data_IF_117129154748
#
_entry.id   IF_117129154748
#
_cell.length_a   1.000
_cell.length_b   1.000
_cell.length_c   1.000
_cell.angle_alpha   90.00
_cell.angle_beta   90.00
_cell.angle_gamma   90.00
#
_symmetry.space_group_name_H-M   'P 1'
#
loop_
_entity.id
_entity.type
_entity.pdbx_description
1 polymer ?
#
# COMPACT_ATOMS: atom_id res chain seq x y z
N UNK A 1 -32.08 27.65 17.13
CA UNK A 1 -33.05 26.29 17.25
C UNK A 1 -34.32 26.74 16.21
N UNK A 2 -34.11 26.12 14.55
CA UNK A 2 -35.20 26.62 13.45
C UNK A 2 -35.80 25.45 13.15
N UNK A 3 -37.17 25.39 13.22
CA UNK A 3 -37.94 24.30 12.95
C UNK A 3 -37.71 23.65 11.40
N UNK A 4 -37.70 22.37 12.24
CA UNK A 4 -38.07 21.11 11.28
C UNK A 4 -38.97 20.84 10.46
N UNK A 5 -40.03 21.30 9.36
CA UNK A 5 -40.65 20.93 8.57
C UNK A 5 -40.73 19.63 8.52
N UNK A 6 -41.65 18.22 8.54
CA UNK A 6 -41.52 17.08 8.11
C UNK A 6 -42.55 17.47 7.34
N UNK A 7 -42.19 17.07 5.51
CA UNK A 7 -43.60 16.87 4.67
C UNK A 7 -44.01 15.58 5.51
N UNK A 8 -44.94 15.94 5.88
CA UNK A 8 -46.26 14.89 5.95
C UNK A 8 -46.69 14.88 4.33
N UNK A 9 -46.04 13.78 3.61
CA UNK A 9 -47.36 13.21 2.72
C UNK A 9 -48.65 13.01 2.71
N UNK A 10 -49.47 14.30 2.17
CA UNK A 10 -51.29 14.07 2.62
C UNK A 10 -51.08 12.04 2.15
N UNK A 11 -52.55 12.24 3.00
CA UNK A 11 -52.87 10.83 3.01
C UNK A 11 -53.15 10.18 1.32
N UNK A 12 -53.92 11.20 0.45
CA UNK A 12 -53.91 11.38 -0.95
C UNK A 12 -53.06 10.72 -2.09
N UNK A 13 -51.48 11.31 -1.44
CA UNK A 13 -50.71 10.77 -2.34
C UNK A 13 -50.09 9.62 -2.32
N UNK A 14 -50.21 9.42 -0.61
CA UNK A 14 -50.30 7.73 -0.36
C UNK A 14 -51.31 6.62 -0.75
N UNK A 15 -52.23 7.22 -1.15
CA UNK A 15 -53.65 6.17 -2.03
C UNK A 15 -53.03 5.61 -3.01
N UNK A 16 -52.77 6.93 -4.17
CA UNK A 16 -52.26 7.11 -5.60
C UNK A 16 -50.67 5.82 -5.77
N UNK A 17 -50.46 6.16 -4.70
CA UNK A 17 -49.40 5.04 -4.79
C UNK A 17 -49.49 4.06 -4.69
N UNK A 18 -50.60 3.72 -3.52
CA UNK A 18 -50.92 2.12 -3.09
C UNK A 18 -51.84 1.29 -4.36
N UNK A 19 -52.59 2.29 -4.85
CA UNK A 19 -53.50 2.18 -6.42
C UNK A 19 -52.50 1.68 -7.45
N UNK A 20 -51.12 2.67 -7.85
CA UNK A 20 -50.10 2.20 -8.49
C UNK A 20 -49.45 1.14 -8.68
N UNK A 21 -49.75 0.87 -7.15
CA UNK A 21 -48.79 -0.60 -6.82
C UNK A 21 -49.64 -2.14 -6.97
N UNK A 22 -50.99 -1.60 -7.12
CA UNK A 22 -51.91 -2.57 -7.17
C UNK A 22 -52.24 -2.74 -9.04
N UNK A 23 -52.26 -2.07 -9.68
CA UNK A 23 -51.97 -1.60 -10.80
C UNK A 23 -51.25 -2.69 -11.48
N UNK A 24 -49.95 -2.63 -11.10
CA UNK A 24 -48.80 -3.13 -11.34
C UNK A 24 -48.57 -4.64 -10.93
N UNK A 25 -48.82 -4.77 -10.18
CA UNK A 25 -49.48 -6.84 -9.24
C UNK A 25 -50.59 -6.75 -10.25
N UNK A 26 -51.83 -6.52 -11.02
CA UNK A 26 -52.46 -7.39 -11.91
C UNK A 26 -51.99 -7.75 -13.32
N UNK A 27 -51.02 -6.59 -13.65
CA UNK A 27 -50.54 -6.78 -14.60
C UNK A 27 -49.41 -8.13 -14.93
N UNK A 28 -48.47 -7.79 -13.49
CA UNK A 28 -47.94 -9.57 -13.21
C UNK A 28 -48.60 -10.42 -13.18
N UNK A 29 -49.68 -10.59 -12.76
CA UNK A 29 -50.42 -11.54 -12.37
C UNK A 29 -51.35 -11.68 -13.68
N UNK A 30 -51.41 -11.04 -14.61
CA UNK A 30 -51.85 -11.05 -16.02
C UNK A 30 -50.61 -12.02 -16.71
N UNK A 31 -49.79 -11.74 -16.34
CA UNK A 31 -48.15 -11.77 -17.50
C UNK A 31 -47.78 -13.37 -16.95
N UNK A 32 -48.44 -13.58 -15.59
CA UNK A 32 -47.80 -15.41 -15.01
C UNK A 32 -49.38 -16.22 -15.33
N UNK A 33 -50.56 -16.05 -15.92
CA UNK A 33 -51.45 -16.27 -16.26
C UNK A 33 -51.78 -16.47 -17.68
N UNK A 34 -50.73 -16.56 -18.52
CA UNK A 34 -49.85 -16.55 -19.76
C UNK A 34 -48.93 -17.50 -20.03
N UNK A 35 -49.55 -18.16 -18.84
CA UNK A 35 -48.44 -19.46 -19.33
C UNK A 35 -49.42 -20.98 -20.45
N UNK A 36 -48.00 -20.97 -21.06
CA UNK A 36 -48.50 -21.58 -22.45
C UNK A 36 -49.24 -23.29 -22.09
N UNK A 37 -50.51 -23.50 -22.39
CA UNK A 37 -51.02 -24.76 -22.03
C UNK A 37 -50.05 -26.04 -22.54
N UNK A 38 -49.79 -26.47 -21.60
CA UNK A 38 -49.12 -28.14 -21.47
C UNK A 38 -50.01 -28.77 -21.92
N UNK A 39 -49.80 -29.58 -23.28
CA UNK A 39 -50.35 -30.76 -23.96
C UNK A 39 -50.29 -31.70 -23.47
N UNK A 40 -50.72 -32.51 -22.52
CA UNK A 40 -50.28 -33.87 -21.52
C UNK A 40 -50.23 -34.66 -22.90
N UNK A 41 -49.27 -36.15 -22.24
CA UNK A 41 -48.90 -36.96 -22.71
C UNK A 41 -49.57 -38.36 -23.18
N UNK A 42 -49.37 -38.89 -24.78
CA UNK A 42 -49.77 -39.99 -24.93
C UNK A 42 -48.68 -40.68 -25.35
N UNK A 43 -48.04 -41.99 -24.42
CA UNK A 43 -46.81 -42.58 -25.40
C UNK A 43 -47.40 -43.48 -26.27
N UNK A 44 -48.29 -43.48 -27.51
CA UNK A 44 -47.80 -44.39 -28.48
C UNK A 44 -47.30 -43.61 -29.69
N UNK A 45 -46.13 -44.23 -30.27
CA UNK A 45 -45.34 -44.91 -30.97
C UNK A 45 -46.29 -44.07 -32.75
N UNK A 46 -45.91 -43.15 -32.67
CA UNK A 46 -46.18 -42.74 -34.45
C UNK A 46 -44.51 -41.72 -34.86
N UNK A 47 -43.29 -42.12 -35.34
CA UNK A 47 -42.65 -41.58 -35.86
C UNK A 47 -43.15 -41.16 -37.36
N UNK A 48 -43.78 -40.31 -37.43
CA UNK A 48 -44.23 -39.00 -38.20
C UNK A 48 -43.74 -37.46 -37.98
N UNK A 49 -42.96 -38.23 -38.92
CA UNK A 49 -42.02 -36.48 -39.20
C UNK A 49 -43.14 -35.76 -39.04
N UNK A 50 -42.89 -34.60 -38.26
CA UNK A 50 -43.83 -33.48 -38.13
C UNK A 50 -43.68 -32.57 -39.49
N UNK A 51 -44.05 -33.27 -40.64
CA UNK A 51 -44.25 -32.15 -41.87
C UNK A 51 -44.82 -31.14 -41.52
N UNK A 52 -43.76 -29.98 -41.81
CA UNK A 52 -43.50 -28.48 -41.51
C UNK A 52 -44.56 -28.22 -42.69
N UNK A 53 -46.25 -28.14 -42.90
CA UNK A 53 -47.53 -27.80 -43.90
C UNK A 53 -47.64 -26.54 -43.36
N UNK A 54 -46.33 -25.64 -44.02
CA UNK A 54 -46.66 -24.22 -43.88
C UNK A 54 -45.67 -23.98 -45.05
N UNK A 55 -46.11 -24.38 -46.41
CA UNK A 55 -45.36 -23.57 -47.38
C UNK A 55 -45.92 -22.23 -46.93
N UNK A 56 -45.13 -21.12 -46.10
CA UNK A 56 -45.20 -19.62 -46.82
C UNK A 56 -45.00 -19.72 -48.06
N UNK A 57 -45.89 -19.16 -48.77
CA UNK A 57 -45.41 -18.83 -50.07
C UNK A 57 -44.36 -17.83 -50.33
N UNK A 58 -42.94 -18.23 -49.82
CA UNK A 58 -41.71 -17.63 -49.97
C UNK A 58 -41.81 -16.51 -51.63
N UNK A 59 -42.43 -16.72 -52.46
CA UNK A 59 -42.58 -16.28 -53.60
C UNK A 59 -43.67 -15.11 -53.63
N UNK A 60 -44.21 -14.72 -52.38
CA UNK A 60 -45.23 -13.56 -52.15
C UNK A 60 -44.49 -13.09 -50.64
N UNK A 61 -43.59 -13.18 -50.42
CA UNK A 61 -42.31 -12.48 -48.98
C UNK A 61 -42.23 -11.73 -49.89
N UNK A 62 -42.43 -10.41 -50.37
CA UNK A 62 -42.07 -9.25 -51.00
C UNK A 62 -41.38 -8.37 -49.35
N UNK A 63 -40.34 -8.49 -49.31
CA UNK A 63 -39.40 -7.92 -48.37
C UNK A 63 -39.74 -6.49 -48.76
N UNK A 64 -40.81 -6.36 -47.32
CA UNK A 64 -41.34 -4.55 -47.28
C UNK A 64 -39.84 -3.92 -46.89
N UNK A 65 -39.51 -2.71 -47.91
CA UNK A 65 -37.97 -2.13 -48.33
C UNK A 65 -38.31 -1.47 -47.13
N UNK A 66 -39.27 -0.60 -46.16
CA UNK A 66 -39.85 0.07 -45.07
C UNK A 66 -39.64 -0.09 -43.90
N UNK A 67 -39.13 -1.45 -43.76
CA UNK A 67 -38.79 -2.24 -42.39
C UNK A 67 -37.23 -2.62 -42.62
N UNK A 68 -36.78 -2.77 -41.35
CA UNK A 68 -35.68 -2.89 -40.82
C UNK A 68 -35.34 -4.23 -39.83
N UNK A 69 -34.46 -4.78 -40.61
CA UNK A 69 -34.28 -6.19 -39.88
C UNK A 69 -33.87 -5.99 -37.85
N UNK A 70 -34.20 -6.72 -37.15
CA UNK A 70 -34.09 -7.09 -35.68
C UNK A 70 -32.58 -6.65 -35.26
N UNK A 71 -31.72 -6.70 -36.38
CA UNK A 71 -30.21 -6.38 -35.96
C UNK A 71 -30.69 -4.63 -35.57
N UNK A 72 -30.87 -3.96 -37.28
CA UNK A 72 -31.24 -2.53 -37.51
C UNK A 72 -32.08 -1.81 -36.24
N UNK A 73 -33.40 -2.52 -36.17
CA UNK A 73 -33.82 -2.10 -34.95
C UNK A 73 -33.32 -2.22 -33.47
N UNK A 74 -32.27 -2.97 -32.98
CA UNK A 74 -31.21 -2.61 -32.05
C UNK A 74 -30.18 -1.55 -32.06
N UNK A 75 -29.83 -1.28 -33.46
CA UNK A 75 -29.22 -0.10 -33.63
C UNK A 75 -30.02 1.18 -33.47
N UNK A 76 -30.94 1.29 -34.01
CA UNK A 76 -31.35 2.37 -33.44
C UNK A 76 -32.05 2.59 -32.07
N UNK A 77 -32.31 1.37 -31.75
CA UNK A 77 -33.05 1.84 -30.25
C UNK A 77 -31.73 2.34 -29.11
N UNK A 78 -30.25 1.57 -29.46
CA UNK A 78 -29.30 2.28 -29.20
C UNK A 78 -28.90 3.51 -29.30
N UNK A 79 -29.24 4.14 -30.47
CA UNK A 79 -28.82 5.53 -30.83
C UNK A 79 -30.04 6.18 -30.60
N UNK A 80 -31.17 6.15 -30.01
CA UNK A 80 -32.19 6.90 -29.48
C UNK A 80 -32.06 6.58 -28.07
N UNK A 81 -31.79 5.66 -26.98
CA UNK A 81 -31.22 5.83 -25.58
C UNK A 81 -29.72 6.72 -25.57
N UNK A 82 -28.92 6.80 -26.48
CA UNK A 82 -28.13 7.57 -26.61
C UNK A 82 -28.06 9.05 -26.86
N UNK A 83 -29.28 9.55 -27.67
CA UNK A 83 -29.84 10.43 -27.85
C UNK A 83 -30.63 11.35 -26.69
N UNK A 84 -31.39 10.67 -25.81
CA UNK A 84 -31.95 10.94 -24.54
C UNK A 84 -30.81 11.04 -23.85
N UNK A 85 -29.82 10.36 -23.66
CA UNK A 85 -28.81 10.87 -22.69
C UNK A 85 -27.97 11.72 -22.73
N UNK A 86 -27.60 12.42 -24.53
CA UNK A 86 -27.31 13.75 -24.70
C UNK A 86 -27.90 15.11 -23.88
N UNK A 87 -29.53 14.62 -24.39
CA UNK A 87 -30.74 15.25 -24.12
C UNK A 87 -30.90 15.85 -22.32
N UNK A 88 -30.65 14.72 -21.84
CA UNK A 88 -30.33 14.63 -20.31
C UNK A 88 -28.90 15.83 -19.51
N UNK A 89 -28.04 15.51 -20.61
CA UNK A 89 -26.38 15.81 -20.44
C UNK A 89 -27.05 17.45 -20.77
N UNK A 90 -27.97 17.80 -21.45
CA UNK A 90 -27.82 18.98 -22.22
C UNK A 90 -29.10 19.84 -21.11
N UNK A 91 -29.90 19.31 -21.28
CA UNK A 91 -30.86 20.37 -20.53
C UNK A 91 -30.79 19.77 -18.96
N UNK A 92 -30.70 18.73 -18.37
CA UNK A 92 -31.20 18.19 -16.41
C UNK A 92 -29.69 18.52 -15.94
N UNK A 93 -28.46 18.27 -16.83
CA UNK A 93 -27.47 18.60 -15.60
C UNK A 93 -27.36 20.12 -15.33
N UNK A 94 -27.90 21.24 -16.19
CA UNK A 94 -27.47 22.21 -15.42
C UNK A 94 -28.15 22.05 -14.16
N UNK A 95 -29.48 22.29 -14.03
CA UNK A 95 -30.46 21.87 -12.88
C UNK A 95 -29.71 21.25 -11.69
N UNK A 96 -29.30 20.19 -11.90
CA UNK A 96 -28.30 19.93 -10.99
C UNK A 96 -27.00 20.34 -10.09
N UNK A 97 -26.65 21.53 -11.24
CA UNK A 97 -25.55 22.40 -10.67
C UNK A 97 -26.37 23.40 -9.02
N UNK A 98 -27.65 23.69 -9.15
CA UNK A 98 -27.96 23.79 -8.33
C UNK A 98 -28.53 24.06 -7.19
N UNK A 99 -27.79 22.84 -7.13
CA UNK A 99 -27.87 21.27 -5.70
C UNK A 99 -26.53 21.31 -5.55
N UNK A 100 -25.38 21.68 -6.11
CA UNK A 100 -23.96 21.63 -5.73
C UNK A 100 -23.47 22.66 -4.51
N UNK A 101 -23.14 21.48 -3.33
CA UNK A 101 -22.84 21.66 -1.93
C UNK A 101 -21.05 22.21 -1.80
N UNK A 102 -20.68 23.17 -1.35
CA UNK A 102 -19.44 23.49 -1.35
C UNK A 102 -18.89 22.67 -0.30
N UNK A 103 -17.71 21.32 -0.55
CA UNK A 103 -17.13 20.99 0.14
C UNK A 103 -16.47 21.30 1.58
N UNK A 104 -16.77 21.23 2.60
CA UNK A 104 -16.45 21.37 4.06
C UNK A 104 -15.78 20.27 4.84
N UNK A 105 -14.43 21.02 4.62
CA UNK A 105 -13.53 19.65 5.43
C UNK A 105 -14.35 19.84 7.05
N UNK A 106 -13.83 17.91 7.15
CA UNK A 106 -14.04 17.56 8.63
C UNK A 106 -13.36 18.75 9.62
N UNK A 107 -14.33 18.96 11.03
CA UNK A 107 -13.16 19.51 11.95
C UNK A 107 -12.53 18.82 12.75
N UNK A 108 -11.44 18.82 13.80
CA UNK A 108 -10.82 17.96 14.72
C UNK A 108 -11.94 17.26 15.42
N UNK A 109 -13.43 18.17 15.73
CA UNK A 109 -14.16 17.63 16.44
C UNK A 109 -15.36 16.74 16.39
N UNK A 110 -15.06 16.18 14.89
CA UNK A 110 -15.49 14.66 14.09
C UNK A 110 -14.53 14.28 13.79
N UNK A 111 -13.47 13.53 14.52
CA UNK A 111 -12.05 12.61 14.19
C UNK A 111 -12.73 11.37 12.99
N UNK A 112 -14.18 10.76 13.35
CA UNK A 112 -14.60 9.39 13.08
C UNK A 112 -14.93 9.56 11.55
N UNK A 113 -13.98 8.47 10.71
CA UNK A 113 -14.15 8.01 9.82
C UNK A 113 -15.28 6.90 9.52
N UNK A 114 -16.36 7.08 9.43
CA UNK A 114 -17.15 6.13 8.90
C UNK A 114 -17.53 5.74 7.68
N UNK A 115 -17.12 3.76 7.29
CA UNK A 115 -16.71 3.83 6.01
C UNK A 115 -18.35 3.03 5.70
N UNK A 116 -19.09 3.11 4.65
CA UNK A 116 -20.30 2.36 4.15
C UNK A 116 -20.39 1.94 3.02
N UNK A 117 -21.04 0.45 2.66
CA UNK A 117 -20.55 0.26 1.43
C UNK A 117 -22.53 -0.24 1.23
N UNK A 118 -22.85 -0.11 -0.23
CA UNK A 118 -23.96 0.05 -1.52
C UNK A 118 -23.47 -0.58 -3.05
N UNK A 119 -24.87 -1.08 -3.06
CA UNK A 119 -24.65 -1.95 -4.29
C UNK A 119 -25.69 -1.43 -5.04
N UNK A 120 -26.21 -0.22 -5.11
CA UNK A 120 -27.23 0.50 -5.77
C UNK A 120 -28.45 -0.16 -6.56
N UNK A 121 -28.89 -0.60 -5.42
CA UNK A 121 -30.31 -1.39 -5.99
C UNK A 121 -30.36 -3.34 -5.69
N UNK A 122 -29.11 -3.16 -5.69
CA UNK A 122 -29.11 -4.99 -5.37
C UNK A 122 -28.73 -5.32 -3.67
N UNK A 123 -30.05 -5.96 -3.21
CA UNK A 123 -29.34 -6.89 -1.71
C UNK A 123 -28.44 -7.56 -2.00
N UNK A 124 -27.59 -6.76 -1.15
CA UNK A 124 -26.00 -7.87 -0.77
C UNK A 124 -26.03 -7.37 0.66
N UNK A 125 -26.02 -9.00 1.19
CA UNK A 125 -25.56 -9.10 2.56
C UNK A 125 -24.42 -8.18 3.53
N UNK A 126 -23.23 -7.75 2.63
CA UNK A 126 -22.47 -6.66 3.00
C UNK A 126 -23.04 -5.08 3.03
N UNK A 127 -23.71 -5.05 2.58
CA UNK A 127 -24.88 -3.71 2.88
C UNK A 127 -24.59 -3.25 4.02
N UNK A 128 -25.22 -4.61 5.33
CA UNK A 128 -24.99 -4.11 6.37
C UNK A 128 -24.27 -3.56 7.23
N UNK A 129 -22.58 -4.21 6.94
CA UNK A 129 -21.42 -4.09 7.59
C UNK A 129 -21.05 -2.33 7.23
N UNK A 130 -20.69 -1.95 8.90
CA UNK A 130 -20.15 -0.62 8.95
C UNK A 130 -18.84 -0.77 8.97
N UNK A 131 -17.71 -0.21 8.93
CA UNK A 131 -16.34 0.11 9.09
C UNK A 131 -16.37 1.69 9.89
N UNK A 132 -15.49 1.68 10.86
CA UNK A 132 -15.38 2.57 11.31
C UNK A 132 -13.68 3.13 12.07
N UNK A 133 -13.40 4.09 11.68
CA UNK A 133 -11.66 4.40 12.12
C UNK A 133 -11.57 5.69 12.60
N UNK A 134 -10.59 6.07 13.77
CA UNK A 134 -10.02 6.71 14.51
C UNK A 134 -9.05 6.86 14.50
N UNK A 135 -8.59 8.21 14.62
CA UNK A 135 -7.32 8.40 15.30
C UNK A 135 -6.79 8.52 16.74
N UNK A 136 -6.17 7.44 17.32
CA UNK A 136 -6.17 7.41 18.62
C UNK A 136 -5.64 8.98 19.46
N UNK A 137 -4.89 9.50 18.78
CA UNK A 137 -4.01 11.21 19.59
C UNK A 137 -5.81 11.87 19.69
N UNK A 138 -6.93 11.67 18.60
CA UNK A 138 -7.76 12.66 18.61
C UNK A 138 -9.11 12.89 19.70
N UNK A 139 -8.63 10.90 20.24
CA UNK A 139 -9.68 10.67 21.59
C UNK A 139 -9.78 11.64 22.57
N UNK A 140 -10.72 11.51 23.12
CA UNK A 140 -10.90 12.13 24.77
C UNK A 140 -10.27 11.49 25.76
N UNK A 141 -9.01 11.28 26.12
CA UNK A 141 -8.03 10.46 26.72
C UNK A 141 -7.47 11.52 27.75
N UNK A 142 -7.22 11.13 28.45
CA UNK A 142 -6.56 11.97 30.16
C UNK A 142 -5.55 11.84 29.82
N UNK A 143 -4.62 10.64 30.12
CA UNK A 143 -3.17 10.54 30.32
C UNK A 143 -2.40 9.92 29.31
N UNK A 144 -1.43 9.55 28.94
CA UNK A 144 -0.28 8.71 27.94
C UNK A 144 -0.44 7.35 28.59
N UNK A 145 -0.90 7.38 29.85
CA UNK A 145 -1.19 5.80 30.27
C UNK A 145 -2.72 5.24 29.84
N UNK A 146 -3.67 5.83 30.31
CA UNK A 146 -4.47 6.10 29.23
C UNK A 146 -4.71 5.66 27.86
N UNK A 147 -3.81 6.41 26.89
CA UNK A 147 -3.24 6.14 25.56
C UNK A 147 -2.79 4.61 25.59
N UNK A 148 -1.62 4.07 26.03
CA UNK A 148 -0.98 2.96 26.23
C UNK A 148 -2.18 1.79 26.99
N UNK A 149 -3.13 2.61 27.50
CA UNK A 149 -3.87 0.96 28.19
C UNK A 149 -5.09 0.98 26.92
N UNK A 150 -5.75 2.06 25.90
CA UNK A 150 -6.20 1.79 25.42
C UNK A 150 -6.03 1.28 24.16
N UNK A 151 -4.13 1.02 23.34
CA UNK A 151 -3.47 0.22 22.60
C UNK A 151 -4.08 -1.07 22.81
N UNK A 152 -3.63 -1.42 24.40
CA UNK A 152 -3.76 -2.65 24.63
C UNK A 152 -4.83 -3.03 24.38
N UNK A 153 -5.76 -2.62 25.30
CA UNK A 153 -7.36 -2.85 25.21
C UNK A 153 -7.81 -3.29 23.98
N UNK A 154 -7.80 -2.23 22.67
CA UNK A 154 -7.49 -2.38 21.03
C UNK A 154 -6.95 -3.60 20.58
N UNK A 155 -6.20 -4.21 21.35
CA UNK A 155 -5.27 -5.24 21.04
C UNK A 155 -4.92 -5.71 18.99
N UNK A 156 -5.26 -6.49 18.55
CA UNK A 156 -5.08 -6.15 16.88
C UNK A 156 -5.66 -5.60 16.13
N UNK A 157 -6.83 -4.59 16.87
CA UNK A 157 -7.49 -3.99 15.39
C UNK A 157 -6.65 -2.07 15.90
N UNK A 158 -5.81 -1.99 16.58
CA UNK A 158 -5.13 -0.95 16.80
C UNK A 158 -3.60 -0.71 15.58
N UNK A 159 -3.50 -0.01 14.56
CA UNK A 159 -2.47 0.00 13.85
C UNK A 159 -1.82 1.28 14.15
N UNK A 160 -0.40 1.31 14.07
CA UNK A 160 0.70 2.31 13.55
C UNK A 160 0.30 3.48 12.28
N UNK A 161 0.15 2.90 11.25
CA UNK A 161 -0.64 3.57 10.24
C UNK A 161 -1.69 3.01 9.50
N UNK A 162 -2.52 3.88 9.14
CA UNK A 162 -4.32 3.94 8.86
C UNK A 162 -4.58 2.55 8.17
N UNK A 163 -5.04 1.90 7.91
CA UNK A 163 -5.11 1.18 6.58
C UNK A 163 -5.69 1.54 5.65
N UNK A 164 -5.79 1.32 4.57
CA UNK A 164 -5.84 1.82 3.16
C UNK A 164 -7.19 1.97 2.63
N UNK A 165 -8.03 1.21 3.45
CA UNK A 165 -9.39 1.21 3.02
C UNK A 165 -10.27 2.31 4.12
N UNK A 166 -9.88 2.79 5.27
CA UNK A 166 -10.15 3.77 6.30
C UNK A 166 -10.85 5.20 5.14
N UNK A 167 -9.81 5.57 4.25
CA UNK A 167 -10.46 6.86 3.93
C UNK A 167 -9.37 7.68 4.59
N UNK A 168 -8.60 7.58 5.24
CA UNK A 168 -7.75 8.67 5.53
C UNK A 168 -6.38 8.94 4.99
N UNK A 169 -6.73 10.31 4.64
CA UNK A 169 -5.38 11.08 3.76
C UNK A 169 -4.08 10.66 4.70
N UNK A 170 -3.29 11.33 3.33
CA UNK A 170 -1.36 11.31 4.22
C UNK A 170 -1.68 12.48 5.19
N UNK A 171 -2.31 13.52 4.46
CA UNK A 171 -2.15 14.78 5.28
C UNK A 171 -2.99 14.93 6.44
N UNK A 172 -3.71 13.75 6.25
CA UNK A 172 -4.65 13.51 7.88
C UNK A 172 -3.37 12.51 8.75
N UNK A 173 -2.84 12.00 8.04
CA UNK A 173 -1.49 10.80 9.12
C UNK A 173 -0.47 11.61 9.48
N UNK A 174 -0.17 13.06 8.91
CA UNK A 174 0.51 14.02 9.23
C UNK A 174 0.50 14.80 10.73
N UNK A 175 -0.89 15.11 10.31
CA UNK A 175 -1.41 15.63 11.73
C UNK A 175 -2.02 15.25 12.60
N UNK A 176 -2.28 13.90 12.44
CA UNK A 176 -3.18 13.16 13.85
C UNK A 176 -2.83 11.95 14.32
N UNK A 177 -1.58 11.08 13.39
CA UNK A 177 -1.46 9.75 13.05
C UNK A 177 -0.13 10.15 14.22
N UNK A 178 0.19 10.39 14.70
CA UNK A 178 1.20 10.19 16.13
C UNK A 178 0.94 9.43 17.37
N UNK A 179 -0.18 8.29 17.86
CA UNK A 179 -0.20 7.80 18.63
C UNK A 179 -1.09 6.22 17.37
N UNK A 180 -1.13 6.27 16.35
CA UNK A 180 -2.09 5.38 15.49
C UNK A 180 -3.47 5.72 15.35
N UNK A 181 -3.81 4.43 14.60
CA UNK A 181 -5.37 4.30 14.57
C UNK A 181 -6.16 3.25 14.72
N UNK A 182 -7.31 2.79 15.37
CA UNK A 182 -8.22 1.81 15.94
C UNK A 182 -9.06 1.88 14.75
N UNK A 183 -9.15 0.51 14.23
CA UNK A 183 -10.50 0.29 13.21
C UNK A 183 -10.68 -0.70 13.16
N UNK A 184 -12.75 -0.88 13.40
CA UNK A 184 -13.67 -1.80 14.27
C UNK A 184 -14.48 -1.90 13.02
N UNK A 185 -14.82 -3.39 12.76
CA UNK A 185 -15.86 -3.53 11.77
C UNK A 185 -16.84 -4.36 11.75
N UNK A 186 -18.20 -3.77 11.86
CA UNK A 186 -19.47 -4.83 12.58
C UNK A 186 -20.42 -4.99 11.56
N UNK A 187 -20.90 -6.76 11.45
CA UNK A 187 -21.79 -6.67 10.57
C UNK A 187 -23.07 -7.60 11.42
N UNK A 188 -22.92 -7.93 12.08
CA UNK A 188 -23.49 -8.94 12.84
C UNK A 188 -25.33 -8.94 12.95
N UNK A 189 -25.48 -7.50 13.31
CA UNK A 189 -26.67 -6.77 13.24
C UNK A 189 -27.69 -6.87 11.90
N UNK A 190 -28.60 -6.90 11.41
CA UNK A 190 -29.11 -7.06 10.88
C UNK A 190 -29.46 -5.40 9.83
N UNK A 191 -29.77 -4.58 10.92
CA UNK A 191 -29.58 -3.26 10.22
C UNK A 191 -28.61 -2.29 10.19
N UNK A 192 -27.75 -1.64 9.13
CA UNK A 192 -26.89 -1.60 9.32
C UNK A 192 -26.28 -0.35 10.23
N UNK A 193 -27.47 0.87 10.54
CA UNK A 193 -28.01 1.84 12.11
C UNK A 193 -27.68 0.74 13.13
N UNK A 194 -27.90 -0.19 13.05
CA UNK A 194 -27.34 -0.83 14.66
C UNK A 194 -26.03 -1.05 14.58
N UNK A 195 -26.00 -1.77 13.44
CA UNK A 195 -24.23 -2.09 13.19
C UNK A 195 -23.71 -0.69 13.97
N UNK A 196 -23.65 0.30 13.30
CA UNK A 196 -22.91 1.55 13.65
C UNK A 196 -22.85 1.83 15.01
N UNK A 197 -24.38 2.29 15.51
CA UNK A 197 -24.66 2.02 16.82
C UNK A 197 -23.81 1.52 17.82
N UNK A 198 -23.64 0.08 17.51
CA UNK A 198 -23.17 -0.71 18.54
C UNK A 198 -21.44 -0.47 18.10
N UNK A 199 -20.77 -0.02 17.18
CA UNK A 199 -19.66 0.26 17.17
C UNK A 199 -19.17 1.89 17.89
N UNK A 200 -20.05 2.66 18.36
CA UNK A 200 -19.90 3.46 19.41
C UNK A 200 -20.31 3.64 20.21
N UNK A 201 -21.09 2.39 20.55
CA UNK A 201 -20.78 2.15 22.49
C UNK A 201 -19.90 1.45 22.63
N UNK A 202 -19.65 0.58 21.54
CA UNK A 202 -17.99 -0.21 21.71
C UNK A 202 -16.79 1.01 22.23
N UNK A 203 -16.96 1.45 20.94
CA UNK A 203 -15.97 2.89 21.37
C UNK A 203 -15.87 2.99 22.50
N UNK A 204 -17.42 4.16 23.41
CA UNK A 204 -17.24 4.68 24.53
C UNK A 204 -16.79 4.01 25.88
N UNK A 205 -17.12 2.91 25.43
CA UNK A 205 -16.52 1.59 26.37
C UNK A 205 -15.31 1.96 26.77
N UNK A 206 -14.88 1.30 25.28
CA UNK A 206 -13.49 1.52 25.40
C UNK A 206 -12.50 2.79 26.09
N UNK A 207 -12.79 3.81 25.98
CA UNK A 207 -12.67 5.69 26.05
C UNK A 207 -12.94 5.45 27.71
N UNK A 208 -14.19 4.81 28.21
CA UNK A 208 -14.60 4.59 29.54
C UNK A 208 -13.29 3.64 30.19
N UNK A 209 -13.34 2.58 29.67
CA UNK A 209 -12.48 1.42 30.32
C UNK A 209 -11.01 2.15 30.19
N UNK A 210 -10.32 2.70 29.58
CA UNK A 210 -9.41 3.39 29.29
C UNK A 210 -8.46 4.68 29.89
N UNK A 211 -9.94 5.32 30.56
CA UNK A 211 -9.43 6.52 31.59
C UNK A 211 -9.85 5.89 32.59
N UNK A 212 -10.03 5.00 33.49
CA UNK A 212 -9.98 4.48 34.32
C UNK A 212 -9.18 3.57 35.19
N UNK A 213 -8.26 4.34 34.63
CA UNK A 213 -6.64 4.42 35.90
C UNK A 213 -7.17 3.82 37.26
N UNK A 214 -7.81 4.06 38.18
CA UNK A 214 -7.60 3.26 39.20
C UNK A 214 -7.98 2.16 39.48
N UNK A 215 -8.09 1.25 38.36
CA UNK A 215 -8.48 -0.12 39.04
C UNK A 215 -7.20 -1.09 38.47
N UNK A 216 -6.62 -0.52 37.13
CA UNK A 216 -5.93 -1.28 36.47
C UNK A 216 -4.86 -0.16 35.43
N UNK A 217 -3.62 0.05 35.91
CA UNK A 217 -2.80 0.75 34.61
C UNK A 217 -2.18 0.03 33.75
N UNK A 218 -2.15 -0.72 33.17
CA UNK A 218 -1.33 -2.18 32.42
C UNK A 218 0.28 -1.43 31.86
N UNK A 219 0.61 -0.56 32.74
CA UNK A 219 2.12 -0.43 32.73
C UNK A 219 3.31 -1.24 32.43
N UNK A 220 3.07 -2.62 33.28
CA UNK A 220 3.76 -3.76 33.14
C UNK A 220 3.75 -4.67 31.70
N UNK A 221 2.67 -4.48 31.00
CA UNK A 221 2.58 -5.10 29.48
C UNK A 221 2.65 -3.71 28.46
N UNK A 222 4.09 -4.67 27.64
CA UNK A 222 4.02 -3.88 26.56
C UNK A 222 3.31 -4.03 25.34
N UNK A 223 3.13 -3.10 24.79
CA UNK A 223 2.06 -3.15 23.23
C UNK A 223 2.91 -4.44 22.25
N UNK A 224 1.94 -5.11 22.21
CA UNK A 224 1.99 -5.90 21.31
C UNK A 224 1.89 -5.37 19.92
N UNK A 225 3.03 -5.55 19.03
CA UNK A 225 2.79 -5.09 17.58
C UNK A 225 2.96 -6.45 16.56
N UNK A 226 3.09 -7.51 17.23
CA UNK A 226 3.12 -9.03 16.35
C UNK A 226 1.97 -8.94 14.67
N UNK A 227 0.89 -8.21 15.19
CA UNK A 227 -0.38 -8.58 14.18
C UNK A 227 0.43 -7.31 12.94
N UNK A 228 0.62 -6.28 13.31
CA UNK A 228 1.33 -5.29 12.77
C UNK A 228 2.32 -6.19 11.79
N UNK A 229 3.40 -7.03 12.07
CA UNK A 229 4.66 -7.01 11.71
C UNK A 229 4.06 -8.23 10.65
N UNK A 230 3.45 -9.37 11.32
CA UNK A 230 2.56 -10.08 10.49
C UNK A 230 1.44 -9.55 9.32
N UNK A 231 1.28 -8.32 8.99
CA UNK A 231 0.75 -8.08 8.19
C UNK A 231 1.66 -7.53 7.36
N UNK A 232 2.27 -7.07 7.78
CA UNK A 232 3.48 -6.36 6.66
C UNK A 232 4.80 -7.20 5.99
N UNK A 233 4.85 -8.60 7.03
CA UNK A 233 5.69 -9.37 6.28
C UNK A 233 4.69 -10.24 4.95
N UNK A 234 3.47 -10.31 5.10
CA UNK A 234 2.55 -10.69 4.04
C UNK A 234 2.16 -9.63 2.76
N UNK A 235 2.53 -8.60 2.73
CA UNK A 235 2.57 -7.45 1.68
C UNK A 235 4.03 -6.86 1.58
N UNK A 236 4.32 -7.63 -0.16
CA UNK A 236 6.27 -7.79 -0.22
C UNK A 236 6.34 -6.26 -0.96
N UNK A 237 5.35 -5.42 -0.75
CA UNK A 237 5.60 -3.74 -0.78
C UNK A 237 6.42 -3.19 0.81
N UNK A 238 6.58 -4.03 1.38
CA UNK A 238 6.64 -3.15 2.85
C UNK A 238 8.03 -4.36 3.10
N UNK A 239 8.78 -3.64 3.58
CA UNK A 239 10.05 -3.84 4.43
C UNK A 239 9.47 -4.62 5.83
N UNK A 240 10.43 -5.36 6.51
CA UNK A 240 10.01 -5.94 7.92
C UNK A 240 9.65 -4.85 9.10
N UNK A 241 9.89 -3.29 8.66
CA UNK A 241 9.64 -2.10 9.72
C UNK A 241 8.22 -1.44 9.03
N UNK A 242 7.62 -2.46 8.48
CA UNK A 242 6.36 -1.71 7.22
C UNK A 242 7.06 -0.47 6.23
N UNK A 243 8.32 0.12 6.23
CA UNK A 243 8.52 0.73 5.43
C UNK A 243 8.02 0.65 3.73
N UNK A 244 7.78 1.17 2.63
CA UNK A 244 7.21 1.27 1.66
C UNK A 244 8.12 1.92 0.87
N UNK A 245 9.29 1.61 0.22
CA UNK A 245 10.39 2.21 -0.13
C UNK A 245 9.59 3.39 -1.53
N UNK A 246 9.89 5.02 -1.26
CA UNK A 246 9.12 5.99 -1.45
C UNK A 246 10.10 6.99 -2.19
N UNK A 247 10.02 7.66 -2.90
CA UNK A 247 11.06 8.46 -3.93
C UNK A 247 11.74 9.35 -2.70
N UNK A 248 11.36 9.20 -1.76
CA UNK A 248 11.49 10.43 -0.18
C UNK A 248 12.99 9.32 0.53
N UNK A 249 13.06 8.08 0.04
CA UNK A 249 13.61 7.21 0.23
C UNK A 249 14.71 6.59 -0.60
N UNK A 250 15.17 7.32 -1.65
CA UNK A 250 15.83 7.72 -2.81
C UNK A 250 17.15 8.43 -2.14
N UNK A 251 18.38 7.88 -1.96
CA UNK A 251 19.79 8.37 -1.32
C UNK A 251 19.75 9.84 -2.29
N UNK A 252 19.87 10.98 -1.33
CA UNK A 252 20.16 12.08 -1.81
C UNK A 252 21.29 12.27 -2.62
N UNK A 253 22.07 11.31 -2.14
CA UNK A 253 23.32 11.70 -2.90
C UNK A 253 23.48 11.05 -4.40
N UNK A 254 22.32 10.12 -4.85
CA UNK A 254 22.28 9.52 -6.40
C UNK A 254 21.56 10.78 -6.69
N UNK A 255 20.53 11.77 -6.86
CA UNK A 255 20.35 12.49 -7.17
C UNK A 255 21.40 13.85 -8.05
N UNK A 256 21.28 13.95 -9.37
CA UNK A 256 22.35 14.67 -9.79
C UNK A 256 22.02 16.05 -9.72
N UNK A 257 21.88 16.30 -8.76
CA UNK A 257 21.69 18.16 -8.11
C UNK A 257 22.93 18.94 -7.72
N UNK A 258 23.32 20.01 -7.69
CA UNK A 258 24.14 20.73 -7.75
C UNK A 258 24.61 20.64 -6.26
N UNK A 259 25.69 21.08 -5.90
CA UNK A 259 26.12 21.27 -4.49
C UNK A 259 25.05 22.31 -3.80
N UNK A 260 24.86 22.82 -3.93
CA UNK A 260 24.37 24.30 -3.78
C UNK A 260 22.73 23.86 -3.57
N UNK A 261 22.19 23.13 -4.61
CA UNK A 261 20.34 22.66 -4.02
C UNK A 261 20.65 21.25 -3.18
N UNK A 262 21.76 20.20 -3.19
CA UNK A 262 22.01 19.50 -2.20
C UNK A 262 21.67 19.97 -0.76
N UNK A 263 22.49 20.97 -0.50
CA UNK A 263 22.49 21.70 0.90
C UNK A 263 20.92 22.42 1.29
N UNK A 264 20.58 23.12 0.55
CA UNK A 264 19.09 23.25 0.27
C UNK A 264 18.28 22.67 0.73
N UNK A 265 18.13 20.44 0.38
CA UNK A 265 16.74 19.87 0.43
C UNK A 265 17.13 19.39 1.52
N UNK A 266 18.88 19.18 2.25
CA UNK A 266 18.86 18.59 3.64
C UNK A 266 18.59 19.84 5.00
N UNK A 267 18.45 21.22 4.39
CA UNK A 267 18.09 21.83 5.30
C UNK A 267 19.03 22.01 6.40
N UNK A 268 19.51 23.45 6.64
CA UNK A 268 20.88 23.81 7.45
C UNK A 268 20.13 22.92 8.51
N UNK A 269 19.20 22.40 9.58
CA UNK A 269 18.76 22.10 10.53
C UNK A 269 19.51 20.63 10.91
N UNK A 270 18.87 19.24 9.81
CA UNK A 270 19.25 18.18 10.26
C UNK A 270 21.33 18.21 10.16
N UNK A 271 21.58 18.90 9.39
CA UNK A 271 23.31 18.59 9.55
C UNK A 271 23.67 19.67 10.63
N UNK A 272 23.21 20.58 11.61
CA UNK A 272 23.46 21.67 12.49
C UNK A 272 23.00 20.62 13.69
N UNK A 273 22.20 20.17 13.94
CA UNK A 273 21.79 19.74 14.55
C UNK A 273 22.32 18.37 15.31
N UNK A 274 22.39 17.51 14.29
CA UNK A 274 23.44 16.53 14.41
C UNK A 274 25.06 16.81 14.78
N UNK A 275 25.42 18.21 14.32
CA UNK A 275 27.06 18.54 14.63
C UNK A 275 26.57 19.30 15.74
N UNK A 276 25.42 19.54 16.33
CA UNK A 276 25.46 20.21 17.85
C UNK A 276 25.47 18.88 18.66
N UNK A 277 24.77 17.93 18.51
CA UNK A 277 24.99 16.47 18.89
C UNK A 277 26.15 15.69 19.34
N UNK A 278 27.16 16.09 17.37
CA UNK A 278 28.28 15.77 17.57
C UNK A 278 29.43 16.77 18.24
N UNK A 279 29.39 17.30 18.17
CA UNK A 279 29.50 18.58 18.30
C UNK A 279 30.29 18.48 20.08
N UNK A 280 30.70 18.05 20.38
CA UNK A 280 31.84 18.40 21.84
C UNK A 280 32.57 17.20 21.61
N UNK A 281 32.65 15.96 21.25
CA UNK A 281 33.07 15.02 22.13
C UNK A 281 34.05 13.91 21.40
N UNK A 282 33.63 14.01 19.95
CA UNK A 282 34.09 13.11 18.86
C UNK A 282 35.24 13.33 17.65
N UNK A 283 35.50 14.34 17.52
CA UNK A 283 35.85 15.07 16.15
C UNK A 283 37.65 15.20 16.71
N UNK A 284 38.19 14.75 17.90
CA UNK A 284 39.70 15.02 18.33
C UNK A 284 40.66 13.21 17.66
N UNK A 285 40.89 13.42 16.44
CA UNK A 285 41.57 12.71 16.00
C UNK A 285 42.27 11.22 16.72
N UNK A 286 41.43 10.37 15.63
CA UNK A 286 42.17 8.91 16.12
C UNK A 286 43.46 8.50 16.23
N UNK A 287 44.13 9.43 14.94
CA UNK A 287 45.78 9.69 14.80
C UNK A 287 46.27 9.99 15.81
N UNK A 288 46.08 11.30 16.51
CA UNK A 288 46.07 11.74 17.61
C UNK A 288 46.16 11.15 19.06
N UNK A 289 44.80 10.45 19.32
CA UNK A 289 44.68 9.67 20.36
C UNK A 289 45.69 8.07 20.16
N UNK A 290 45.65 7.92 18.92
CA UNK A 290 47.28 6.65 18.81
C UNK A 290 48.61 6.86 19.20
N UNK A 291 49.11 8.36 18.63
CA UNK A 291 50.30 8.76 19.05
C UNK A 291 50.47 9.56 20.54
N UNK A 292 49.11 9.83 21.10
CA UNK A 292 49.46 9.88 22.64
C UNK A 292 49.61 8.57 23.60
N UNK A 293 49.09 7.64 22.66
CA UNK A 293 48.77 6.33 23.72
C UNK A 293 50.54 5.68 23.67
N UNK A 294 51.08 5.79 22.03
CA UNK A 294 52.61 5.65 21.86
C UNK A 294 53.76 6.64 22.69
N UNK A 295 53.04 8.00 23.07
CA UNK A 295 54.04 8.76 23.69
C UNK A 295 53.87 8.26 25.38
N UNK A 296 52.79 8.06 25.79
CA UNK A 296 52.54 7.50 27.10
C UNK A 296 53.26 6.33 27.35
N UNK A 297 53.20 5.26 26.22
CA UNK A 297 53.46 4.25 26.51
C UNK A 297 55.50 4.13 26.54
N UNK A 298 55.85 4.81 25.66
CA UNK A 298 57.23 5.20 25.97
C UNK A 298 57.55 5.31 27.36
N UNK A 299 57.10 6.71 27.78
CA UNK A 299 57.54 7.61 28.77
C UNK A 299 57.18 6.41 30.22
N UNK A 300 56.12 5.58 30.14
CA UNK A 300 56.47 4.55 31.02
C UNK A 300 57.14 3.31 30.74
N UNK A 301 57.64 2.81 29.75
CA UNK A 301 58.52 1.86 29.51
C UNK A 301 60.24 2.50 29.94
N UNK A 302 59.95 3.82 29.95
CA UNK A 302 61.22 4.95 30.41
C UNK A 302 61.40 5.05 31.72
N UNK A 303 59.99 4.57 32.65
CA UNK A 303 60.03 4.43 34.09
C UNK A 303 60.47 3.09 34.80
N UNK A 304 60.34 2.15 33.80
CA UNK A 304 61.09 0.33 34.55
C UNK A 304 61.71 -0.02 34.33
N UNK A 305 62.60 -1.01 35.37
CA UNK A 305 63.72 -1.34 34.97
C UNK A 305 64.40 -2.48 34.10
N UNK A 306 65.29 -2.48 33.58
CA UNK A 306 65.75 -3.11 32.38
C UNK A 306 64.75 -4.89 32.38
N UNK A 307 64.86 -5.76 33.76
CA UNK A 307 64.65 -6.69 33.58
C UNK A 307 62.96 -6.79 33.72
N UNK A 308 62.29 -5.53 33.90
CA UNK A 308 60.74 -5.51 33.79
C UNK A 308 60.43 -4.87 32.16
N UNK A 309 61.24 -4.41 31.56
CA UNK A 309 60.91 -4.01 30.04
C UNK A 309 61.26 -5.46 29.24
N UNK A 310 62.00 -6.14 29.72
CA UNK A 310 62.26 -7.55 29.31
C UNK A 310 61.57 -8.18 29.21
N UNK A 311 60.52 -8.59 30.29
CA UNK A 311 59.31 -9.20 30.75
C UNK A 311 57.93 -8.45 29.78
N UNK A 312 57.96 -7.65 29.13
CA UNK A 312 57.05 -6.82 28.89
C UNK A 312 57.21 -6.90 27.39
N UNK A 313 58.18 -6.56 26.58
CA UNK A 313 58.57 -7.15 25.21
C UNK A 313 58.71 -8.24 24.97
N UNK A 314 58.66 -9.58 26.24
CA UNK A 314 58.28 -10.88 25.54
C UNK A 314 56.94 -11.07 26.00
N UNK A 315 55.96 -10.43 26.42
CA UNK A 315 54.91 -10.60 26.64
C UNK A 315 54.14 -10.00 25.06
N UNK A 316 54.80 -9.22 25.32
CA UNK A 316 54.03 -8.52 23.54
C UNK A 316 54.25 -9.13 22.44
N UNK A 317 55.60 -10.13 22.16
CA UNK A 317 55.90 -10.71 21.25
C UNK A 317 55.32 -11.72 21.51
N UNK A 318 54.81 -12.37 22.83
CA UNK A 318 53.63 -13.09 22.36
C UNK A 318 51.91 -12.79 22.36
N UNK A 319 51.50 -11.61 22.76
CA UNK A 319 50.48 -11.33 22.24
C UNK A 319 50.22 -11.16 20.40
N UNK A 320 51.47 -10.51 19.94
CA UNK A 320 51.88 -10.72 18.59
C UNK A 320 51.44 -12.01 18.16
N UNK A 321 52.22 -13.08 18.41
CA UNK A 321 52.14 -14.31 17.98
C UNK A 321 50.39 -14.77 17.88
N UNK A 322 49.63 -14.51 19.55
CA UNK A 322 48.11 -15.32 19.53
C UNK A 322 47.55 -14.04 18.73
N UNK A 323 48.10 -12.76 17.92
CA UNK A 323 47.26 -12.09 17.06
C UNK A 323 47.20 -12.27 15.68
N UNK A 324 48.58 -12.78 15.58
CA UNK A 324 48.86 -14.25 13.83
C UNK A 324 47.95 -15.26 14.14
N UNK A 325 47.80 -15.99 15.29
CA UNK A 325 46.73 -17.57 15.11
C UNK A 325 45.75 -17.01 14.74
N UNK A 326 44.96 -15.56 15.84
CA UNK A 326 43.38 -15.02 15.03
C UNK A 326 42.98 -15.17 13.65
N UNK A 327 44.54 -14.02 13.56
CA UNK A 327 44.31 -13.61 11.26
C UNK A 327 44.51 -14.64 11.30
N UNK A 328 45.11 -15.77 11.41
CA UNK A 328 45.41 -17.46 10.75
C UNK A 328 43.73 -17.91 10.80
N UNK A 329 43.36 -17.63 12.28
CA UNK A 329 41.57 -18.19 11.89
C UNK A 329 40.91 -17.68 11.46
N UNK A 330 41.03 -16.41 11.46
CA UNK A 330 40.03 -15.90 9.95
C UNK A 330 40.34 -15.89 8.72
N UNK A 331 41.41 -16.13 8.54
CA UNK A 331 42.10 -17.02 7.19
C UNK A 331 41.98 -18.04 7.09
N UNK A 332 41.15 -19.25 7.87
CA UNK A 332 40.98 -20.82 7.81
C UNK A 332 39.17 -20.14 7.53
N UNK A 333 38.73 -19.98 8.45
CA UNK A 333 37.20 -18.95 8.41
C UNK A 333 36.33 -18.76 6.89
N UNK A 334 37.70 -17.80 6.09
CA UNK A 334 37.44 -17.23 4.65
C UNK A 334 37.62 -18.44 3.89
N UNK A 335 38.16 -19.56 4.11
CA UNK A 335 38.36 -20.75 3.44
C UNK A 335 37.36 -21.43 3.68
N UNK A 336 36.13 -21.87 4.84
CA UNK A 336 35.01 -22.31 4.75
C UNK A 336 33.83 -21.31 3.36
N UNK A 337 34.15 -20.17 3.02
CA UNK A 337 33.19 -19.43 2.41
C UNK A 337 33.44 -19.64 0.90
N UNK A 338 34.58 -21.10 0.77
CA UNK A 338 34.17 -21.10 -1.18
C UNK A 338 35.42 -20.31 -1.96
N UNK A 339 35.99 -19.35 -1.27
CA UNK A 339 37.18 -18.89 -2.38
C UNK A 339 38.03 -19.73 -2.89
N UNK A 340 38.90 -19.97 -3.77
CA UNK A 340 40.02 -20.48 -4.51
C UNK A 340 40.98 -20.11 -3.79
N UNK A 341 42.07 -20.61 -3.38
CA UNK A 341 42.90 -20.02 -2.85
C UNK A 341 44.06 -19.68 -4.37
N UNK A 342 44.46 -18.23 -4.26
CA UNK A 342 45.15 -17.33 -5.32
C UNK A 342 46.66 -18.16 -5.12
N UNK A 343 47.51 -18.78 -6.27
CA UNK A 343 48.65 -19.36 -6.53
C UNK A 343 49.58 -18.14 -5.96
N UNK A 344 50.70 -18.69 -5.64
CA UNK A 344 51.57 -18.27 -5.34
C UNK A 344 52.04 -16.91 -6.37
N UNK A 345 51.94 -17.33 -7.50
CA UNK A 345 52.12 -16.43 -9.08
C UNK A 345 50.91 -14.93 -8.87
N UNK A 346 49.87 -15.28 -8.36
CA UNK A 346 48.38 -14.48 -8.87
C UNK A 346 48.82 -13.76 -7.29
N UNK A 347 49.33 -13.90 -6.36
CA UNK A 347 49.50 -13.08 -4.94
C UNK A 347 50.54 -11.95 -5.39
N UNK A 348 51.85 -12.87 -6.05
CA UNK A 348 52.68 -11.84 -6.43
C UNK A 348 52.74 -11.25 -7.85
N UNK A 349 51.71 -11.28 -8.28
CA UNK A 349 51.15 -10.26 -9.48
C UNK A 349 50.26 -9.49 -9.22
N UNK A 350 49.36 -9.50 -7.61
CA UNK A 350 48.92 -8.60 -7.27
C UNK A 350 49.28 -7.82 -6.29
N UNK A 351 50.51 -7.77 -6.10
CA UNK A 351 50.77 -7.47 -5.37
C UNK A 351 52.13 -6.13 -6.08
N UNK A 352 52.57 -6.96 -7.40
CA UNK A 352 53.20 -5.88 -8.49
C UNK A 352 52.40 -4.69 -9.07
N UNK A 353 50.92 -5.39 -9.29
CA UNK A 353 49.96 -4.37 -9.33
C UNK A 353 49.64 -3.14 -8.39
N UNK A 354 49.46 -3.15 -7.14
CA UNK A 354 49.61 -3.02 -5.96
C UNK A 354 51.21 -1.54 -6.11
N UNK A 355 52.10 -2.05 -6.29
CA UNK A 355 53.42 -1.47 -6.24
C UNK A 355 53.22 -0.36 -7.35
N UNK A 356 52.67 -0.87 -8.89
CA UNK A 356 52.73 -0.25 -10.10
C UNK A 356 51.61 1.03 -9.69
N UNK A 357 50.28 0.52 -9.06
CA UNK A 357 49.64 1.73 -8.51
C UNK A 357 50.07 2.54 -7.48
N UNK A 358 50.93 2.47 -6.48
CA UNK A 358 50.78 3.27 -5.13
C UNK A 358 52.39 4.36 -6.51
N UNK A 359 53.34 3.81 -7.07
CA UNK A 359 53.99 4.62 -8.38
C UNK A 359 53.35 5.75 -9.12
N UNK A 360 51.66 5.18 -9.43
CA UNK A 360 51.40 6.40 -10.62
C UNK A 360 51.63 6.06 -11.90
N UNK A 361 51.78 4.52 -12.20
CA UNK A 361 52.42 3.83 -13.64
C UNK A 361 50.60 4.25 -14.09
N UNK A 362 50.28 4.59 -15.43
CA UNK A 362 48.88 3.98 -16.23
C UNK A 362 48.64 2.79 -16.26
N UNK A 363 47.85 1.99 -16.08
CA UNK A 363 47.66 0.32 -16.53
C UNK A 363 47.61 0.74 -18.17
N UNK A 364 48.45 -0.32 -18.75
CA UNK A 364 48.96 -0.36 -20.16
C UNK A 364 47.49 -1.53 -20.25
N UNK A 365 47.01 -1.69 -21.09
CA UNK A 365 45.38 -2.76 -21.41
C UNK A 365 46.56 -4.18 -21.92
N UNK A 366 46.44 -5.01 -21.61
CA UNK A 366 46.70 -6.33 -22.09
C UNK A 366 45.50 -6.84 -22.95
N UNK A 367 46.08 -6.68 -24.62
CA UNK A 367 44.96 -7.35 -25.36
C UNK A 367 45.22 -8.91 -25.31
N UNK A 368 44.29 -9.49 -24.79
CA UNK A 368 44.15 -11.27 -25.21
C UNK A 368 43.36 -11.44 -26.41
N UNK A 369 43.77 -11.82 -27.34
CA UNK A 369 43.40 -12.50 -28.35
C UNK A 369 42.82 -13.79 -28.24
N UNK A 370 41.68 -14.51 -28.95
CA UNK A 370 41.54 -15.71 -28.97
C UNK A 370 40.43 -16.62 -28.15
N UNK A 371 39.16 -17.03 -28.81
CA UNK A 371 39.09 -18.03 -29.12
C UNK A 371 37.23 -18.34 -29.83
N UNK A 372 37.30 -18.82 -30.73
CA UNK A 372 35.88 -18.86 -31.43
C UNK A 372 35.13 -20.14 -30.76
N UNK A 373 33.99 -19.68 -30.66
CA UNK A 373 32.96 -21.31 -30.73
C UNK A 373 31.70 -20.43 -31.98
N UNK A 374 31.76 -21.04 -32.95
CA UNK A 374 30.48 -20.87 -33.93
C UNK A 374 29.68 -22.09 -33.58
N UNK A 375 27.92 -21.92 -33.34
CA UNK A 375 27.21 -22.77 -34.00
C UNK A 375 25.76 -21.86 -33.62
N UNK A 376 24.54 -21.97 -34.64
CA UNK A 376 24.48 -21.42 -35.51
C UNK A 376 22.81 -20.42 -35.54
N UNK A 377 22.97 -19.51 -36.85
CA UNK A 377 21.87 -19.14 -36.88
C UNK A 377 20.37 -20.23 -37.31
N UNK A 378 19.37 -19.46 -36.96
CA UNK A 378 18.13 -20.15 -37.05
C UNK A 378 17.27 -18.49 -37.44
N UNK A 379 16.37 -18.45 -38.56
CA UNK A 379 15.80 -17.51 -39.20
C UNK A 379 14.26 -17.70 -38.52
N UNK A 380 13.70 -16.35 -39.05
CA UNK A 380 12.55 -16.27 -38.42
C UNK A 380 11.11 -15.67 -37.68
N UNK A 381 11.04 -14.69 -37.23
CA UNK A 381 9.29 -14.22 -37.23
C UNK A 381 9.16 -12.76 -36.69
N UNK A 382 9.20 -11.53 -37.41
CA UNK A 382 8.35 -10.56 -37.75
C UNK A 382 8.03 -9.90 -36.01
N UNK A 383 8.66 -9.14 -35.98
CA UNK A 383 8.72 -8.04 -34.99
C UNK A 383 7.91 -6.67 -35.58
N UNK A 384 6.60 -6.45 -35.68
CA UNK A 384 5.75 -5.36 -35.66
C UNK A 384 6.21 -3.67 -34.83
N UNK A 385 6.91 -2.87 -35.62
CA UNK A 385 7.16 -1.95 -35.37
C UNK A 385 6.11 -0.78 -34.56
N UNK A 386 5.54 -0.86 -33.80
CA UNK A 386 4.20 0.11 -33.14
C UNK A 386 4.62 1.30 -33.20
N UNK A 387 4.77 2.74 -33.98
CA UNK A 387 5.09 3.93 -33.73
C UNK A 387 4.69 4.26 -32.57
N UNK A 388 5.32 5.37 -31.98
CA UNK A 388 4.69 5.81 -30.38
C UNK A 388 3.44 7.18 -30.99
N UNK A 389 2.37 7.55 -30.46
CA UNK A 389 1.18 8.14 -30.21
C UNK A 389 2.29 9.96 -30.46
N UNK A 390 1.79 10.23 -31.20
CA UNK A 390 1.61 11.84 -31.19
C UNK A 390 1.25 12.53 -30.04
N UNK A 391 1.89 13.66 -29.84
CA UNK A 391 1.79 14.38 -29.23
C UNK A 391 0.66 15.79 -29.67
N UNK A 392 -0.42 15.89 -28.96
CA UNK A 392 -1.50 17.39 -29.43
C UNK A 392 -0.48 18.55 -29.53
N UNK A 393 -1.28 19.51 -30.40
CA UNK A 393 -0.35 20.68 -30.61
C UNK A 393 -1.29 21.77 -29.59
N UNK A 394 -1.02 22.59 -28.84
CA UNK A 394 -0.59 23.87 -28.36
C UNK A 394 -1.32 24.98 -29.37
N UNK A 395 -2.73 25.06 -29.14
CA UNK A 395 -3.30 26.29 -29.64
C UNK A 395 -4.57 26.60 -28.14
#
# INVERSE_FOLDING_TARGET
MPDEAFFSLDTDDQAELNDLAAEDRERDEAYELSEPVDGGDDPEESTTKRKYRGAHNLDNIQAEEDTTGSLGFRFLQIERQWLHYMRLIEGDMFMLQGLRQKYQPPTADSPIVVRTVHYNGERHPVTRKRVFTVPVALLPLRDDLAVHKFKLLAGPRWTQRPPTDSGVGEVEVEVWGNEGYFKISIEDLPEPIQNLKFASDVLDQLIANANNTAKDDMTDIPIDERHVVARYKRNPKFDRFGHHASKDDFPIEWLHITADERQQLVGEDAFLARERERGEDYSINRKERTLQRKRDKREWMDTLNPAERSAVETAEARSDEFEVYRDAERWREKRKIGLRPMTVEEVQAELERQRRREAGEPAQADNVDATQKELPLAEGSDGSTIPPPDTPPSA
#
